data_IF_039894120250
#
_entry.id   IF_039894120250
#
_cell.length_a   1.000
_cell.length_b   1.000
_cell.length_c   1.000
_cell.angle_alpha   90.00
_cell.angle_beta   90.00
_cell.angle_gamma   90.00
#
_symmetry.space_group_name_H-M   'P 1'
#
loop_
_entity.id
_entity.type
_entity.pdbx_description
1 polymer ?
#
# COMPACT_ATOMS: atom_id res chain seq x y z
N UNK A 1 -17.21 -11.65 9.73
CA UNK A 1 -15.50 -11.10 8.50
C UNK A 1 -14.50 -12.07 8.60
N UNK A 2 -14.34 -13.26 7.54
CA UNK A 2 -14.10 -13.60 7.61
C UNK A 2 -12.39 -13.82 7.07
N UNK A 3 -11.22 -14.11 8.16
CA UNK A 3 -9.61 -13.66 7.58
C UNK A 3 -9.45 -14.20 6.83
N UNK A 4 -8.94 -13.14 5.95
CA UNK A 4 -8.11 -13.31 4.63
C UNK A 4 -7.12 -14.26 5.05
N UNK A 5 -6.53 -15.64 4.80
CA UNK A 5 -5.01 -16.20 4.80
C UNK A 5 -4.59 -15.61 3.30
N UNK A 6 -3.49 -15.69 3.80
CA UNK A 6 -2.59 -15.39 2.85
C UNK A 6 -1.37 -16.40 2.58
N UNK A 7 -1.06 -17.08 1.74
CA UNK A 7 0.20 -17.60 1.63
C UNK A 7 1.22 -17.03 0.76
N UNK A 8 2.70 -16.95 1.09
CA UNK A 8 3.83 -16.21 0.28
C UNK A 8 4.44 -17.59 -0.33
N UNK A 9 5.01 -17.70 -1.59
CA UNK A 9 5.76 -18.01 -2.13
C UNK A 9 6.92 -16.75 -2.33
N UNK A 10 8.01 -17.39 -2.01
CA UNK A 10 9.57 -16.71 -2.84
C UNK A 10 10.71 -17.95 -3.77
N UNK A 11 11.25 -16.97 -4.10
CA UNK A 11 12.49 -17.81 -4.75
C UNK A 11 13.62 -18.11 -3.95
N UNK A 12 14.56 -18.67 -4.51
CA UNK A 12 15.68 -18.74 -3.63
C UNK A 12 16.77 -17.89 -2.90
N UNK A 13 16.66 -16.95 -3.22
CA UNK A 13 17.39 -15.30 -3.01
C UNK A 13 16.23 -14.64 -2.36
N UNK A 14 14.86 -14.41 -2.16
CA UNK A 14 14.09 -13.84 -1.72
C UNK A 14 13.85 -12.62 -2.98
N UNK A 15 13.97 -12.64 -3.96
CA UNK A 15 14.16 -10.99 -4.57
C UNK A 15 12.73 -11.42 -4.56
N UNK A 16 12.14 -12.23 -5.49
CA UNK A 16 11.03 -12.60 -6.18
C UNK A 16 9.92 -13.26 -4.99
N UNK A 17 8.56 -12.34 -4.69
CA UNK A 17 7.94 -13.08 -3.44
C UNK A 17 6.50 -12.87 -4.25
N UNK A 18 5.70 -13.73 -3.68
CA UNK A 18 4.37 -14.17 -4.51
C UNK A 18 3.60 -14.17 -3.15
N UNK A 19 2.25 -13.41 -3.09
CA UNK A 19 1.53 -13.23 -2.01
C UNK A 19 -0.12 -13.76 -2.44
N UNK A 20 -0.41 -14.39 -2.41
CA UNK A 20 -1.97 -15.68 -2.69
C UNK A 20 -2.71 -15.01 -1.33
N UNK A 21 -4.15 -14.41 -1.47
CA UNK A 21 -4.33 -14.34 -0.87
C UNK A 21 -5.89 -14.84 -1.29
N UNK A 22 -6.18 -15.92 -0.08
CA UNK A 22 -7.50 -16.82 -0.12
C UNK A 22 -8.79 -15.97 -0.27
N UNK A 23 -9.79 -16.12 -0.42
CA UNK A 23 -10.87 -15.07 -0.44
C UNK A 23 -11.68 -16.77 0.08
N UNK A 24 -12.60 -16.25 0.71
CA UNK A 24 -13.60 -17.53 1.19
C UNK A 24 -14.65 -17.72 -0.33
N UNK A 25 -14.90 -18.72 -0.14
CA UNK A 25 -16.05 -19.43 -1.12
C UNK A 25 -17.47 -18.60 -1.37
N UNK A 26 -17.89 -18.02 -0.30
CA UNK A 26 -18.98 -16.60 -0.56
C UNK A 26 -18.79 -15.71 -1.33
N UNK A 27 -17.41 -15.44 -1.32
CA UNK A 27 -17.17 -14.17 -2.25
C UNK A 27 -17.63 -14.53 -3.76
N UNK A 28 -18.34 -13.21 -4.13
CA UNK A 28 -19.21 -13.49 -5.55
C UNK A 28 -17.77 -13.80 -6.32
N UNK A 29 -17.76 -14.74 -7.05
CA UNK A 29 -16.98 -16.05 -8.15
C UNK A 29 -16.42 -15.03 -9.30
N UNK A 30 -17.81 -14.34 -9.58
CA UNK A 30 -17.14 -13.53 -10.58
C UNK A 30 -16.67 -11.96 -10.90
N UNK A 31 -16.23 -11.59 -9.76
CA UNK A 31 -15.44 -10.84 -8.82
C UNK A 31 -14.29 -10.72 -9.08
N UNK A 32 -13.63 -9.78 -10.32
CA UNK A 32 -12.22 -9.83 -10.34
C UNK A 32 -11.51 -8.71 -9.11
N UNK A 33 -10.92 -9.14 -8.89
CA UNK A 33 -10.34 -8.45 -7.27
C UNK A 33 -9.33 -7.56 -8.26
N UNK A 34 -8.70 -6.46 -8.06
CA UNK A 34 -7.54 -5.89 -8.44
C UNK A 34 -5.90 -6.52 -7.88
N UNK A 35 -5.19 -6.77 -8.89
CA UNK A 35 -4.22 -7.59 -8.68
C UNK A 35 -3.05 -6.28 -8.08
N UNK A 36 -1.88 -6.63 -7.43
CA UNK A 36 -0.96 -5.19 -7.88
C UNK A 36 1.00 -6.37 -8.26
N UNK A 37 1.16 -5.07 -8.60
CA UNK A 37 2.78 -5.86 -8.65
C UNK A 37 3.29 -4.26 -7.71
N UNK A 38 4.56 -5.26 -6.70
CA UNK A 38 5.26 -4.28 -6.31
C UNK A 38 6.62 -4.44 -6.44
N UNK A 39 7.19 -2.67 -6.75
CA UNK A 39 8.51 -2.67 -6.48
C UNK A 39 9.23 -2.42 -5.46
N UNK A 40 10.46 -2.80 -5.74
CA UNK A 40 11.61 -2.20 -4.38
C UNK A 40 11.85 -1.08 -4.87
N UNK A 41 12.63 0.27 -3.94
CA UNK A 41 13.03 0.90 -3.86
C UNK A 41 14.45 0.90 -2.90
N UNK A 42 14.88 1.83 -2.79
CA UNK A 42 15.90 2.51 -1.84
C UNK A 42 15.54 3.47 -1.65
N UNK A 43 14.79 4.37 -1.83
CA UNK A 43 14.63 5.55 -0.93
C UNK A 43 12.89 5.86 -1.85
N UNK A 44 12.10 5.27 -1.31
CA UNK A 44 10.54 5.55 -1.52
C UNK A 44 9.63 6.77 -1.56
N UNK A 45 10.43 7.48 -0.43
CA UNK A 45 10.00 9.16 -0.55
C UNK A 45 10.97 10.04 -1.25
N UNK A 46 11.95 10.02 -1.97
CA UNK A 46 12.60 10.65 -3.00
C UNK A 46 11.90 10.05 -4.48
N UNK A 47 11.48 8.57 -4.90
CA UNK A 47 10.84 8.11 -5.91
C UNK A 47 9.16 8.79 -5.79
N UNK A 48 8.54 9.06 -4.59
CA UNK A 48 7.89 9.65 -4.57
C UNK A 48 7.77 11.14 -5.04
N UNK A 49 8.54 11.88 -4.37
CA UNK A 49 8.97 13.54 -4.99
C UNK A 49 8.69 13.63 -6.22
N UNK A 50 9.47 12.66 -6.52
CA UNK A 50 10.30 13.21 -8.05
C UNK A 50 9.12 12.39 -9.20
N UNK A 51 8.00 11.38 -8.87
CA UNK A 51 6.68 11.44 -9.51
C UNK A 51 5.88 12.09 -9.26
N UNK A 52 6.04 12.65 -7.82
CA UNK A 52 4.90 14.04 -8.60
C UNK A 52 5.18 15.28 -8.88
N UNK A 53 6.31 15.41 -9.31
CA UNK A 53 7.61 16.72 -10.17
C UNK A 53 6.75 16.24 -11.09
N UNK A 54 6.46 15.14 -11.69
CA UNK A 54 6.26 14.80 -13.07
C UNK A 54 4.83 14.79 -13.13
N UNK A 55 3.79 15.24 -12.59
CA UNK A 55 1.92 15.08 -12.61
C UNK A 55 1.57 13.77 -11.85
N UNK A 56 2.44 13.00 -11.77
CA UNK A 56 1.61 11.50 -11.07
C UNK A 56 1.28 11.68 -9.58
N UNK A 57 -0.09 11.37 -9.52
CA UNK A 57 -0.54 11.36 -8.34
C UNK A 57 -1.17 9.97 -7.79
N UNK A 58 -0.13 9.27 -6.56
CA UNK A 58 -0.56 8.18 -5.79
C UNK A 58 -2.03 8.40 -5.46
N UNK A 59 -2.58 7.11 -4.46
CA UNK A 59 -3.64 6.60 -4.51
C UNK A 59 -3.56 7.57 -2.76
N UNK A 60 -4.60 8.23 -2.96
CA UNK A 60 -4.84 8.96 -2.24
C UNK A 60 -5.41 8.78 -0.69
N UNK A 61 -4.48 8.66 0.45
CA UNK A 61 -4.53 8.33 1.82
C UNK A 61 -5.55 9.06 2.97
N UNK A 62 -6.43 8.80 3.43
CA UNK A 62 -6.97 9.33 4.26
C UNK A 62 -5.96 10.10 5.23
N UNK A 63 -6.28 11.67 5.84
CA UNK A 63 -5.33 12.33 6.61
C UNK A 63 -5.54 11.28 8.46
N UNK A 64 -6.82 11.19 8.46
CA UNK A 64 -6.88 10.15 9.52
C UNK A 64 -5.78 8.68 10.20
N UNK A 65 -5.41 8.29 8.92
CA UNK A 65 -4.74 7.40 8.59
C UNK A 65 -3.14 7.64 9.07
N UNK A 66 -2.80 9.20 9.06
CA UNK A 66 -1.39 9.52 9.32
C UNK A 66 -1.40 9.90 11.20
N UNK A 67 -2.50 10.12 11.77
CA UNK A 67 -2.97 10.63 12.83
C UNK A 67 -2.90 9.11 13.36
N UNK A 68 -3.37 7.60 12.90
CA UNK A 68 -3.46 6.53 13.55
C UNK A 68 -2.20 6.70 14.06
N UNK A 69 -1.02 6.34 12.73
CA UNK A 69 0.20 5.99 12.99
C UNK A 69 1.29 7.01 13.72
N UNK A 70 1.10 8.20 13.91
CA UNK A 70 1.38 8.80 14.53
C UNK A 70 1.08 8.84 16.42
N UNK A 71 -0.18 7.97 16.34
CA UNK A 71 -0.58 7.83 18.09
C UNK A 71 0.37 6.10 18.25
N UNK A 72 0.31 5.67 16.94
CA UNK A 72 0.94 4.20 17.26
C UNK A 72 2.15 4.11 17.31
N UNK A 73 3.23 4.81 16.72
CA UNK A 73 4.49 4.63 16.51
C UNK A 73 5.32 6.12 16.94
N UNK A 74 6.16 5.78 17.89
CA UNK A 74 7.43 7.28 17.72
C UNK A 74 7.69 7.37 16.46
N UNK A 75 7.47 8.15 15.92
CA UNK A 75 7.74 8.61 14.41
C UNK A 75 8.38 9.95 14.19
N UNK A 76 9.98 10.00 13.98
CA UNK A 76 10.30 11.88 13.91
C UNK A 76 9.23 12.24 12.77
N UNK A 77 8.65 13.89 13.32
CA UNK A 77 8.38 14.58 12.93
C UNK A 77 8.54 15.32 10.97
N UNK A 78 9.44 15.14 10.94
CA UNK A 78 9.76 15.08 9.49
C UNK A 78 9.41 14.36 8.78
N UNK A 79 9.76 12.88 9.10
CA UNK A 79 9.16 11.96 8.64
C UNK A 79 7.47 11.88 8.11
N UNK A 80 6.72 12.04 9.48
CA UNK A 80 5.02 11.83 10.01
C UNK A 80 4.55 13.23 8.66
N UNK A 81 5.54 14.02 8.26
CA UNK A 81 5.23 14.85 7.38
C UNK A 81 5.31 14.80 6.00
N UNK A 82 6.49 13.98 5.86
CA UNK A 82 6.64 13.63 4.40
C UNK A 82 5.71 12.07 4.06
N UNK A 83 5.41 11.40 4.93
CA UNK A 83 4.93 10.35 4.91
C UNK A 83 3.20 10.93 4.68
N UNK A 84 2.58 11.33 4.69
CA UNK A 84 1.35 12.42 4.97
C UNK A 84 1.42 13.49 3.50
N UNK A 85 2.40 14.14 3.40
CA UNK A 85 2.50 14.69 2.02
C UNK A 85 2.29 13.96 0.71
N UNK A 86 3.18 12.91 0.81
CA UNK A 86 3.55 11.78 0.02
C UNK A 86 2.65 11.09 -0.67
N UNK A 87 1.51 10.73 0.75
CA UNK A 87 0.66 9.61 0.32
C UNK A 87 1.27 8.54 0.50
N UNK A 88 2.71 8.43 1.55
CA UNK A 88 3.02 6.82 1.59
C UNK A 88 2.70 6.39 3.02
N UNK A 89 2.70 5.40 2.75
CA UNK A 89 2.05 4.32 4.19
C UNK A 89 3.27 4.02 4.62
N UNK A 90 2.90 3.78 5.87
CA UNK A 90 3.92 3.55 7.02
C UNK A 90 3.60 2.23 7.65
N UNK A 91 4.16 0.95 7.78
CA UNK A 91 4.28 0.00 9.25
C UNK A 91 5.51 -0.15 9.76
N UNK A 92 5.40 -0.78 10.90
CA UNK A 92 7.19 -1.14 11.66
C UNK A 92 6.46 -2.47 12.56
N UNK A 93 7.60 -2.97 12.95
CA UNK A 93 7.76 -4.31 13.17
C UNK A 93 8.70 -3.95 14.11
N UNK A 94 9.11 -5.38 15.15
CA UNK A 94 10.95 -5.52 16.02
C UNK A 94 11.41 -5.58 14.74
N UNK A 95 11.74 -5.99 13.81
CA UNK A 95 12.98 -6.20 12.78
C UNK A 95 13.11 -4.96 12.04
N UNK A 96 11.96 -4.07 12.00
CA UNK A 96 12.48 -2.71 10.89
C UNK A 96 11.09 -2.10 10.69
N UNK A 97 11.10 -1.22 9.61
CA UNK A 97 10.05 -0.34 8.95
C UNK A 97 9.61 -0.77 7.39
N UNK A 98 8.40 -0.22 7.02
CA UNK A 98 7.90 -0.82 5.65
C UNK A 98 7.22 0.77 5.58
N UNK A 99 8.21 1.23 3.76
CA UNK A 99 7.27 2.38 3.69
C UNK A 99 7.06 1.95 2.33
N UNK A 100 5.41 2.42 1.89
CA UNK A 100 5.17 1.96 0.36
C UNK A 100 4.20 3.23 0.17
N UNK A 101 3.95 3.27 -1.27
CA UNK A 101 2.51 3.74 -2.10
C UNK A 101 2.06 3.06 -3.48
N UNK A 102 0.85 3.12 -3.20
CA UNK A 102 0.29 2.62 -4.43
C UNK A 102 -0.37 3.76 -5.60
N UNK A 103 -0.36 3.37 -6.88
CA UNK A 103 -0.66 4.04 -7.99
C UNK A 103 -2.44 3.69 -7.80
N UNK A 104 -3.12 4.20 -8.56
CA UNK A 104 -4.40 4.28 -8.68
C UNK A 104 -4.56 3.47 -9.79
N UNK A 105 -6.05 2.48 -9.20
CA UNK A 105 -5.97 1.15 -10.67
C UNK A 105 -5.76 1.62 -12.13
N UNK A 106 -5.13 0.57 -12.73
CA UNK A 106 -4.95 0.53 -14.57
C UNK A 106 -5.65 -0.38 -14.82
N UNK A 107 -7.35 -0.65 -15.06
CA UNK A 107 -7.63 -1.65 -15.02
C UNK A 107 -7.86 -2.50 -13.93
N UNK A 108 -7.45 -3.56 -14.03
CA UNK A 108 -7.65 -4.96 -13.20
C UNK A 108 -5.89 -4.33 -12.42
N UNK A 109 -5.63 -4.14 -12.25
CA UNK A 109 -3.55 -3.88 -11.48
C UNK A 109 -3.73 -2.57 -11.25
N UNK A 110 -3.08 -2.56 -10.07
CA UNK A 110 -2.32 -1.17 -9.45
C UNK A 110 -1.10 -1.55 -8.97
N UNK A 111 0.00 -0.70 -9.05
CA UNK A 111 1.27 -1.09 -9.01
C UNK A 111 1.58 -0.28 -7.53
N UNK A 112 2.26 -1.08 -6.61
CA UNK A 112 2.98 -0.79 -5.28
C UNK A 112 4.39 -0.44 -5.26
N UNK A 113 5.13 0.41 -4.76
CA UNK A 113 6.62 0.47 -4.76
C UNK A 113 7.10 0.69 -3.21
N UNK A 114 7.50 0.09 -3.16
CA UNK A 114 7.86 -0.34 -1.18
C UNK A 114 9.88 -0.20 -1.15
N UNK A 115 9.41 0.10 0.23
CA UNK A 115 11.19 0.30 0.74
C UNK A 115 11.18 -0.50 2.32
N UNK A 116 11.77 -1.09 2.33
CA UNK A 116 11.72 -1.93 3.78
C UNK A 116 13.32 -1.75 4.08
N UNK A 117 13.32 -1.13 5.67
CA UNK A 117 14.53 -0.71 6.39
C UNK A 117 14.95 -1.89 7.35
N UNK A 118 15.69 -1.94 7.83
CA UNK A 118 16.43 -2.56 9.42
C UNK A 118 15.81 -4.15 9.14
N UNK A 119 15.93 -4.73 8.21
CA UNK A 119 15.39 -6.14 8.22
C UNK A 119 14.05 -6.50 8.04
N UNK A 120 12.67 -5.57 7.94
CA UNK A 120 11.19 -5.94 7.87
C UNK A 120 11.44 -6.80 6.74
N UNK A 121 10.36 -7.74 6.88
CA UNK A 121 10.33 -8.87 6.12
C UNK A 121 8.98 -9.08 5.66
N UNK A 122 7.91 -8.15 6.66
CA UNK A 122 6.41 -8.35 6.32
C UNK A 122 6.06 -7.60 4.86
N UNK A 123 4.92 -7.21 4.95
CA UNK A 123 4.19 -7.07 3.86
C UNK A 123 3.16 -6.16 4.12
N UNK A 124 3.16 -5.37 4.95
CA UNK A 124 2.25 -4.05 5.41
C UNK A 124 0.78 -4.78 5.46
N UNK A 125 0.59 -5.68 6.14
CA UNK A 125 -0.52 -6.13 6.20
C UNK A 125 -1.68 -5.42 6.96
N UNK A 126 -1.48 -4.81 7.63
CA UNK A 126 -2.03 -3.72 8.36
C UNK A 126 -2.72 -2.36 7.97
N UNK A 127 -2.09 -2.45 6.99
CA UNK A 127 -2.14 -1.09 5.99
C UNK A 127 -3.31 -1.33 4.95
N UNK A 128 -4.19 -3.07 4.72
CA UNK A 128 -4.60 -3.54 3.65
C UNK A 128 -6.00 -2.91 3.76
N UNK A 129 -6.78 -2.86 4.89
CA UNK A 129 -8.21 -2.01 5.00
C UNK A 129 -8.23 -0.65 4.74
N UNK A 130 -6.90 0.38 4.79
CA UNK A 130 -7.29 1.75 4.45
C UNK A 130 -6.81 1.52 3.08
N UNK A 131 -5.97 0.51 2.53
CA UNK A 131 -5.97 1.31 0.90
C UNK A 131 -7.04 0.40 0.35
N UNK A 132 -7.67 -0.84 0.37
CA UNK A 132 -9.18 -0.81 0.26
C UNK A 132 -10.35 -0.29 0.19
N UNK A 133 -9.98 1.10 1.50
CA UNK A 133 -11.20 1.91 1.73
C UNK A 133 -10.97 3.35 1.03
N UNK A 134 -9.75 3.44 0.53
CA UNK A 134 -8.72 4.39 -0.25
C UNK A 134 -9.30 4.31 -1.84
N UNK A 135 -9.34 2.87 -2.24
CA UNK A 135 -9.35 2.56 -3.80
C UNK A 135 -10.97 2.43 -3.80
N UNK A 136 -11.71 1.98 -2.82
CA UNK A 136 -13.27 2.28 -2.76
C UNK A 136 -13.72 3.64 -3.56
N UNK A 137 -13.16 4.71 -2.20
CA UNK A 137 -13.63 5.91 -2.66
C UNK A 137 -13.17 6.55 -3.85
N UNK A 138 -12.37 6.49 -4.83
CA UNK A 138 -11.34 6.84 -5.45
C UNK A 138 -12.34 6.28 -6.52
N UNK A 139 -12.61 5.30 -6.20
CA UNK A 139 -13.67 4.40 -8.06
C UNK A 139 -14.86 5.47 -7.55
N UNK A 140 -15.70 5.48 -6.50
CA UNK A 140 -17.02 6.26 -6.67
C UNK A 140 -16.78 7.71 -6.80
N UNK A 141 -15.74 8.12 -6.92
CA UNK A 141 -15.40 9.67 -7.18
C UNK A 141 -15.44 10.01 -8.81
N UNK A 142 -14.64 8.92 -9.43
CA UNK A 142 -14.48 8.94 -11.05
C UNK A 142 -15.94 8.06 -11.89
N UNK A 143 -16.24 7.60 -10.87
CA UNK A 143 -18.18 7.30 -11.60
C UNK A 143 -19.31 8.61 -11.63
N UNK A 144 -18.76 9.59 -10.21
CA UNK A 144 -20.21 10.34 -10.05
C UNK A 144 -19.26 11.89 -10.99
N UNK A 145 -17.89 11.98 -11.53
CA UNK A 145 -17.30 12.84 -12.32
C UNK A 145 -17.63 12.16 -13.70
N UNK A 146 -18.08 11.06 -14.06
CA UNK A 146 -18.03 10.54 -15.52
C UNK A 146 -19.60 10.83 -15.54
N UNK A 147 -20.66 11.09 -14.60
CA UNK A 147 -21.93 10.88 -14.94
C UNK A 147 -22.83 12.21 -15.32
#
# INVERSE_FOLDING_TARGET
MGLVRSQVLRNADGIVRIALNLVPPAADKDAILPQHIAFAASDVLALARAARDRGFLPLDIPANYYDDIEARYDIAPALQADLRDLSVMYDRDESGEFLHFYTPPIGTVFLEVVERRHGYDGYGALNAPVRLAAQYQQRRQAKTEAS
#
